data_IF_699473689228
#
_entry.id   IF_699473689228
#
_cell.length_a   1.000
_cell.length_b   1.000
_cell.length_c   1.000
_cell.angle_alpha   90.00
_cell.angle_beta   90.00
_cell.angle_gamma   90.00
#
_symmetry.space_group_name_H-M   'P 1'
#
loop_
_entity.id
_entity.type
_entity.pdbx_description
1 polymer ?
#
# COMPACT_ATOMS: atom_id res chain seq x y z
N UNK A 1 -44.66 3.11 39.74
CA UNK A 1 -44.21 3.81 38.69
C UNK A 1 -42.53 4.26 38.18
N UNK A 2 -42.04 5.63 39.38
CA UNK A 2 -40.49 5.46 39.12
C UNK A 2 -39.42 4.28 38.51
N UNK A 3 -40.21 3.31 39.33
CA UNK A 3 -38.54 1.98 38.67
C UNK A 3 -39.22 1.33 37.74
N UNK A 4 -40.03 1.37 36.91
CA UNK A 4 -40.29 1.09 35.30
C UNK A 4 -39.64 1.82 34.97
N UNK A 5 -39.77 3.19 34.79
CA UNK A 5 -38.80 4.24 33.72
C UNK A 5 -37.82 4.29 33.59
N UNK A 6 -37.00 4.14 35.15
CA UNK A 6 -35.72 4.04 35.11
C UNK A 6 -34.82 2.34 34.68
N UNK A 7 -35.61 1.38 34.20
CA UNK A 7 -35.57 -0.31 34.22
C UNK A 7 -35.50 -0.09 32.14
N UNK A 8 -35.85 1.39 31.50
CA UNK A 8 -36.40 1.54 30.33
C UNK A 8 -35.22 2.49 29.84
N UNK A 9 -35.03 3.56 30.30
CA UNK A 9 -34.27 4.44 30.37
C UNK A 9 -32.90 3.52 29.69
N UNK A 10 -32.16 2.52 31.07
CA UNK A 10 -30.84 1.69 31.17
C UNK A 10 -31.25 0.46 30.06
N UNK A 11 -32.40 0.07 28.96
CA UNK A 11 -32.32 -0.59 28.16
C UNK A 11 -31.62 0.43 26.96
N UNK A 12 -32.37 1.63 26.98
CA UNK A 12 -32.24 2.46 25.87
C UNK A 12 -30.83 2.63 25.82
N UNK A 13 -29.72 3.00 26.81
CA UNK A 13 -28.62 2.86 27.41
C UNK A 13 -27.32 2.10 26.52
N UNK A 14 -27.84 0.91 26.64
CA UNK A 14 -27.38 -0.60 26.04
C UNK A 14 -27.53 -0.55 24.96
N UNK A 15 -28.34 -0.28 24.21
CA UNK A 15 -28.74 -0.33 22.56
C UNK A 15 -27.88 0.89 21.84
N UNK A 16 -27.65 1.67 22.90
CA UNK A 16 -26.88 3.11 21.84
C UNK A 16 -25.16 2.66 22.17
N UNK A 17 -24.66 2.01 22.88
CA UNK A 17 -23.59 1.56 23.34
C UNK A 17 -22.57 0.68 22.02
N UNK A 18 -23.61 0.28 21.42
CA UNK A 18 -22.42 -0.80 20.42
C UNK A 18 -23.05 -0.26 19.10
N UNK A 19 -22.85 1.34 18.35
CA UNK A 19 -22.02 1.95 17.29
C UNK A 19 -20.21 1.10 17.52
N UNK A 20 -19.91 0.10 17.73
CA UNK A 20 -18.40 -0.16 16.93
C UNK A 20 -18.14 0.81 15.72
N UNK A 21 -17.97 1.89 15.67
CA UNK A 21 -17.21 2.22 14.03
C UNK A 21 -16.14 1.32 14.08
N UNK A 22 -16.79 0.50 13.28
CA UNK A 22 -15.43 -0.37 12.36
C UNK A 22 -14.40 0.81 11.65
N UNK A 23 -13.37 0.37 12.29
CA UNK A 23 -12.21 0.95 11.20
C UNK A 23 -12.61 1.35 9.75
N UNK A 24 -13.34 2.52 9.07
CA UNK A 24 -13.37 2.25 7.57
C UNK A 24 -11.74 1.90 7.25
N UNK A 25 -12.19 0.40 6.76
CA UNK A 25 -10.59 0.10 6.37
C UNK A 25 -10.07 0.59 4.80
N UNK A 26 -8.53 1.36 4.96
CA UNK A 26 -7.93 2.37 3.78
C UNK A 26 -8.47 1.27 2.93
N UNK A 27 -9.06 1.30 1.54
CA UNK A 27 -8.93 0.44 0.55
C UNK A 27 -7.80 0.38 -0.18
N UNK A 28 -7.39 1.42 -0.40
CA UNK A 28 -5.59 0.95 -0.78
C UNK A 28 -4.61 0.09 -0.09
N UNK A 29 -5.46 -0.21 1.16
CA UNK A 29 -4.52 -0.96 1.82
C UNK A 29 -4.45 -2.75 1.35
N UNK A 30 -3.16 -3.07 1.17
CA UNK A 30 -2.89 -4.37 0.15
C UNK A 30 -1.77 -4.53 -0.59
N UNK A 31 -1.72 -5.82 -1.13
CA UNK A 31 -0.55 -6.03 -2.29
C UNK A 31 -0.92 -5.84 -3.45
N UNK A 32 -0.29 -5.17 -4.49
CA UNK A 32 -0.61 -4.36 -5.72
C UNK A 32 -0.16 -4.80 -6.67
N UNK A 33 0.02 -4.88 -7.74
CA UNK A 33 1.13 -5.08 -9.17
C UNK A 33 1.10 -4.48 -10.17
N UNK A 34 1.67 -4.04 -10.60
CA UNK A 34 1.17 -3.24 -11.84
C UNK A 34 2.44 -3.51 -13.42
N UNK A 35 2.42 -2.65 -14.51
CA UNK A 35 3.22 -2.83 -15.57
C UNK A 35 3.85 -1.48 -16.02
N UNK A 36 4.91 -1.00 -16.62
CA UNK A 36 5.49 -0.14 -16.97
C UNK A 36 5.24 -0.02 -17.73
N UNK A 37 5.31 1.12 -19.06
CA UNK A 37 4.91 0.91 -20.43
C UNK A 37 6.12 0.14 -21.49
N UNK A 38 7.01 -0.74 -20.90
CA UNK A 38 7.76 -1.42 -21.43
C UNK A 38 7.81 -2.71 -20.87
N UNK A 39 6.91 -2.81 -20.28
CA UNK A 39 6.06 -4.23 -19.30
C UNK A 39 7.09 -4.58 -18.50
N UNK A 40 7.76 -3.73 -17.80
CA UNK A 40 9.09 -4.00 -16.38
C UNK A 40 7.70 -4.13 -15.23
N UNK A 41 7.74 -5.30 -14.43
CA UNK A 41 6.95 -5.37 -13.27
C UNK A 41 7.73 -4.83 -12.36
N UNK A 42 6.34 -4.60 -11.57
CA UNK A 42 6.33 -3.35 -10.44
C UNK A 42 5.27 -4.04 -8.83
N UNK A 43 5.67 -4.24 -7.71
CA UNK A 43 5.14 -4.38 -6.53
C UNK A 43 4.41 -2.99 -6.04
N UNK A 44 3.54 -3.02 -5.30
CA UNK A 44 3.13 -2.00 -4.06
C UNK A 44 2.46 -2.51 -3.08
N UNK A 45 3.24 -2.90 -2.07
CA UNK A 45 2.84 -3.30 -0.87
C UNK A 45 2.12 -1.41 0.26
N UNK A 46 1.04 -1.58 0.35
CA UNK A 46 0.28 -0.57 1.03
C UNK A 46 0.14 -0.91 2.48
N UNK A 47 -0.17 -0.18 3.34
CA UNK A 47 -0.37 0.23 4.66
C UNK A 47 -1.17 1.25 4.66
N UNK A 48 -1.31 1.81 6.28
CA UNK A 48 -1.97 2.86 6.26
C UNK A 48 -1.41 4.37 6.25
N UNK A 49 -0.35 4.24 6.40
CA UNK A 49 0.43 5.00 6.30
C UNK A 49 2.12 4.98 5.14
N UNK A 50 2.10 3.75 4.60
CA UNK A 50 3.43 3.73 3.88
C UNK A 50 2.92 3.18 2.68
N UNK A 51 3.78 3.29 1.81
CA UNK A 51 3.84 2.32 0.55
C UNK A 51 5.52 2.08 0.33
N UNK A 52 5.57 0.65 0.05
CA UNK A 52 6.93 0.49 -0.55
C UNK A 52 6.85 -0.03 -2.16
N UNK A 53 6.99 0.31 -2.33
CA UNK A 53 7.53 0.18 -4.02
C UNK A 53 8.38 -0.99 -4.70
N UNK A 54 8.12 -2.24 -4.93
CA UNK A 54 9.59 -2.97 -5.41
C UNK A 54 9.44 -3.18 -6.43
N UNK A 55 10.50 -2.30 -7.71
CA UNK A 55 11.04 -2.03 -8.82
C UNK A 55 12.12 -2.71 -9.67
N UNK A 56 11.80 -3.54 -10.42
CA UNK A 56 12.61 -4.90 -11.33
C UNK A 56 14.38 -4.28 -11.56
N UNK A 57 13.87 -2.91 -11.57
CA UNK A 57 15.04 -2.18 -12.09
C UNK A 57 15.83 -1.16 -11.22
N UNK A 58 14.70 -0.45 -10.19
CA UNK A 58 14.61 0.52 -9.07
C UNK A 58 15.38 0.08 -8.37
N UNK A 59 14.70 -1.46 -8.17
CA UNK A 59 15.00 -1.91 -6.59
C UNK A 59 13.65 -1.30 -5.54
N UNK A 60 14.29 -1.49 -4.59
CA UNK A 60 12.79 -1.23 -3.13
C UNK A 60 12.85 0.72 -2.75
N UNK A 61 11.97 0.83 -3.20
CA UNK A 61 11.63 2.42 -2.53
C UNK A 61 10.34 2.62 -1.83
N UNK A 62 10.34 3.70 -0.86
CA UNK A 62 9.65 3.64 0.49
C UNK A 62 9.03 5.06 0.16
N UNK A 63 7.67 5.16 0.52
CA UNK A 63 6.87 6.12 0.22
C UNK A 63 5.67 6.36 2.01
N UNK A 64 6.01 7.45 2.51
CA UNK A 64 5.01 7.80 2.69
C UNK A 64 3.75 8.68 1.98
N UNK A 65 2.52 8.55 2.70
CA UNK A 65 1.13 9.25 1.75
C UNK A 65 0.29 9.66 2.55
N UNK A 66 -0.55 10.47 1.59
CA UNK A 66 -2.05 10.94 2.64
C UNK A 66 -2.58 10.89 1.50
N UNK A 67 -4.28 10.48 2.06
CA UNK A 67 -5.13 11.04 0.56
C UNK A 67 -6.13 11.73 1.22
N UNK A 68 -6.54 12.60 -0.10
CA UNK A 68 -7.32 13.81 0.06
C UNK A 68 -8.29 13.64 -1.01
N UNK A 69 -9.39 12.68 -0.70
CA UNK A 69 -10.62 13.02 -1.43
C UNK A 69 -10.12 11.69 -2.81
N UNK A 70 -10.02 12.65 -4.30
CA UNK A 70 -9.20 11.60 -5.34
C UNK A 70 -7.99 11.72 -5.52
N UNK A 71 -7.36 12.28 -4.48
CA UNK A 71 -5.84 12.84 -4.51
C UNK A 71 -5.19 11.57 -3.82
N UNK A 72 -3.74 11.01 -4.60
CA UNK A 72 -2.66 10.81 -3.11
C UNK A 72 -1.65 11.25 -3.69
N UNK A 73 -1.45 11.51 -1.88
CA UNK A 73 0.11 12.64 -2.31
C UNK A 73 1.04 11.93 -1.39
N UNK A 74 2.28 10.92 -2.55
CA UNK A 74 2.96 10.07 -2.08
C UNK A 74 4.30 11.13 -1.93
N UNK A 75 4.96 11.31 -0.75
CA UNK A 75 6.11 11.75 -0.21
C UNK A 75 7.34 10.68 -0.10
N UNK A 76 8.55 10.97 -0.97
CA UNK A 76 10.25 10.18 -0.29
C UNK A 76 10.45 10.70 0.51
N UNK A 77 11.43 9.52 1.93
CA UNK A 77 11.95 9.74 2.63
C UNK A 77 12.82 11.35 2.58
N UNK A 78 13.34 11.82 1.23
CA UNK A 78 13.92 13.12 1.21
C UNK A 78 13.31 14.22 0.68
N UNK A 79 11.65 14.43 1.31
CA UNK A 79 10.49 14.91 1.38
C UNK A 79 10.11 15.33 0.16
N UNK A 80 10.56 15.02 -1.11
CA UNK A 80 9.80 15.22 -2.60
C UNK A 80 8.50 14.51 -2.18
N UNK A 81 7.32 15.62 -2.63
CA UNK A 81 6.29 14.93 -2.71
C UNK A 81 5.45 14.94 -4.76
N UNK A 82 4.56 14.42 -4.48
CA UNK A 82 4.24 13.78 -5.90
C UNK A 82 2.50 13.88 -5.84
N UNK A 83 2.14 14.24 -6.49
CA UNK A 83 0.52 14.50 -6.71
C UNK A 83 0.15 13.44 -7.39
N UNK A 84 -0.76 12.26 -7.06
CA UNK A 84 -1.49 11.74 -8.35
C UNK A 84 -2.94 11.62 -8.15
N UNK A 85 -3.81 11.45 -9.05
CA UNK A 85 -5.38 11.53 -9.21
C UNK A 85 -5.79 10.12 -9.61
N UNK A 86 -6.67 9.72 -8.21
CA UNK A 86 -7.31 8.53 -8.83
C UNK A 86 -8.25 8.69 -9.92
N UNK A 87 -8.48 7.93 -10.83
CA UNK A 87 -9.40 7.51 -12.14
C UNK A 87 -10.14 6.41 -11.68
N UNK A 88 -9.45 5.87 -10.84
CA UNK A 88 -10.55 4.32 -10.13
C UNK A 88 -9.45 3.71 -8.96
N UNK A 89 -10.59 3.16 -8.23
CA UNK A 89 -10.48 2.64 -6.96
C UNK A 89 -11.43 1.80 -6.70
N UNK A 90 -11.29 0.33 -6.60
CA UNK A 90 -11.75 -0.78 -6.18
C UNK A 90 -11.05 -2.05 -5.64
N UNK A 91 -11.92 -3.23 -4.97
CA UNK A 91 -10.50 -3.55 -4.37
C UNK A 91 -10.25 -4.90 -5.10
N UNK A 92 -10.17 -4.69 -6.37
CA UNK A 92 -8.88 -5.49 -7.17
C UNK A 92 -8.22 -4.63 -8.30
N UNK A 93 -8.45 -3.32 -8.01
CA UNK A 93 -8.20 -2.29 -9.00
C UNK A 93 -8.01 -1.19 -8.94
N UNK A 94 -6.47 -0.17 -8.54
CA UNK A 94 -6.65 1.28 -8.56
C UNK A 94 -5.87 1.91 -9.97
N UNK A 95 -6.12 3.14 -10.47
CA UNK A 95 -5.66 3.62 -11.08
C UNK A 95 -5.45 5.16 -10.71
N UNK A 96 -3.92 5.57 -11.06
CA UNK A 96 -3.47 6.80 -10.54
C UNK A 96 -2.83 7.32 -11.95
N UNK A 97 -2.93 8.81 -11.83
CA UNK A 97 -2.42 9.27 -13.13
C UNK A 97 -1.62 10.52 -12.78
N UNK A 98 -0.72 11.30 -13.01
CA UNK A 98 -0.98 12.83 -13.13
C UNK A 98 -0.17 13.38 -14.28
N UNK A 99 0.08 14.62 -14.32
CA UNK A 99 0.52 15.12 -15.72
C UNK A 99 1.07 14.38 -16.65
N UNK A 100 2.01 13.52 -16.45
CA UNK A 100 3.12 12.68 -17.29
C UNK A 100 3.15 11.43 -17.01
N UNK A 101 2.62 10.45 -16.55
CA UNK A 101 1.67 9.15 -16.37
C UNK A 101 1.01 8.51 -15.71
N UNK A 102 0.43 7.72 -16.54
CA UNK A 102 -1.05 6.50 -15.60
C UNK A 102 -0.27 5.38 -15.02
N UNK A 103 -0.34 4.77 -14.20
CA UNK A 103 -0.63 3.78 -13.50
C UNK A 103 -1.58 2.43 -13.16
N UNK A 104 -1.20 1.39 -14.33
CA UNK A 104 -2.60 0.47 -13.60
C UNK A 104 -2.61 -0.62 -12.72
N UNK A 105 -3.09 -0.63 -11.27
CA UNK A 105 -2.19 -1.48 -10.67
C UNK A 105 -3.39 -2.56 -10.01
N UNK A 106 -3.60 -4.19 -10.66
CA UNK A 106 -4.22 -4.53 -9.45
C UNK A 106 -4.09 -5.23 -8.39
N UNK A 107 -4.53 -6.12 -8.07
CA UNK A 107 -4.66 -6.41 -6.39
C UNK A 107 -4.07 -7.80 -6.31
N UNK A 108 -3.14 -7.79 -5.71
CA UNK A 108 -2.78 -9.49 -5.29
C UNK A 108 -3.64 -10.36 -4.58
N UNK A 109 -4.03 -11.27 -5.01
CA UNK A 109 -4.54 -12.66 -3.77
C UNK A 109 -3.64 -13.12 -3.18
N UNK A 110 -2.95 -12.63 -3.07
CA UNK A 110 -2.60 -13.20 -1.47
C UNK A 110 -2.57 -12.41 -0.01
N UNK A 111 -2.40 -13.21 1.16
CA UNK A 111 -2.69 -12.28 2.29
C UNK A 111 -2.10 -11.67 2.45
N UNK A 112 -2.41 -10.33 2.76
CA UNK A 112 -1.89 -9.06 3.38
C UNK A 112 -1.18 -8.97 4.76
N UNK A 113 0.00 -9.01 4.60
CA UNK A 113 1.05 -8.92 5.78
C UNK A 113 2.40 -7.89 5.32
N UNK A 114 1.85 -7.11 5.27
CA UNK A 114 2.64 -5.76 5.12
C UNK A 114 4.39 -6.46 5.24
N UNK A 115 4.39 -6.62 6.44
CA UNK A 115 5.91 -6.80 6.86
C UNK A 115 6.65 -8.10 6.51
N UNK A 116 5.99 -9.04 6.64
CA UNK A 116 5.89 -9.98 5.67
C UNK A 116 6.78 -10.20 4.00
N UNK A 117 5.68 -8.95 3.05
CA UNK A 117 5.93 -8.57 1.70
C UNK A 117 7.19 -7.87 2.38
N UNK A 118 7.10 -6.81 2.49
CA UNK A 118 8.64 -6.12 2.36
C UNK A 118 9.94 -6.94 2.92
N UNK A 119 9.90 -7.70 3.49
CA UNK A 119 10.68 -8.54 4.06
C UNK A 119 11.03 -9.29 2.63
N UNK A 120 10.12 -10.20 2.18
CA UNK A 120 10.25 -10.72 1.03
C UNK A 120 10.74 -9.70 0.21
N UNK A 121 10.29 -9.06 -0.85
CA UNK A 121 11.23 -8.06 -0.90
C UNK A 121 12.47 -7.16 -1.42
N UNK A 122 13.31 -7.27 -0.10
CA UNK A 122 14.39 -6.59 0.52
C UNK A 122 15.12 -7.48 0.52
N UNK A 123 14.73 -9.29 0.95
CA UNK A 123 15.11 -10.30 0.66
C UNK A 123 16.01 -10.82 -0.95
N UNK A 124 14.99 -10.69 -1.63
CA UNK A 124 15.30 -10.83 -3.13
C UNK A 124 16.03 -9.51 -3.77
N UNK A 125 16.19 -8.36 -3.30
CA UNK A 125 16.82 -7.32 -3.54
C UNK A 125 18.37 -7.67 -3.29
N UNK A 126 18.41 -7.79 -1.78
CA UNK A 126 19.68 -8.60 -1.45
C UNK A 126 20.39 -9.72 -2.69
N UNK A 127 19.59 -10.34 -2.51
CA UNK A 127 20.04 -11.94 -3.34
C UNK A 127 20.99 -12.02 -4.92
N UNK A 128 20.00 -10.71 -5.55
CA UNK A 128 20.38 -10.10 -6.88
C UNK A 128 21.57 -9.36 -6.67
N UNK A 129 21.74 -8.46 -5.75
CA UNK A 129 22.83 -7.33 -5.72
C UNK A 129 24.26 -8.77 -5.12
N UNK A 130 23.91 -9.73 -4.53
CA UNK A 130 25.14 -10.50 -3.88
C UNK A 130 25.37 -11.41 -5.25
N UNK A 131 24.57 -11.94 -5.99
CA UNK A 131 24.44 -12.39 -6.85
C UNK A 131 25.20 -12.10 -8.13
N UNK A 132 25.21 -10.57 -8.58
CA UNK A 132 25.59 -9.70 -9.36
C UNK A 132 27.30 -9.22 -9.22
N UNK A 133 27.75 -9.12 -7.99
CA UNK A 133 28.83 -8.77 -7.64
C UNK A 133 29.51 -10.29 -7.63
N UNK A 134 29.05 -11.26 -7.26
CA UNK A 134 30.17 -13.04 -7.51
C UNK A 134 30.34 -12.94 -9.10
N UNK A 135 29.19 -12.86 -9.70
CA UNK A 135 29.80 -12.65 -11.27
C UNK A 135 30.58 -11.82 -12.06
N UNK A 136 30.64 -10.47 -11.51
CA UNK A 136 31.22 -9.59 -12.02
C UNK A 136 32.64 -9.43 -11.24
N UNK A 137 32.80 -10.46 -10.10
CA UNK A 137 34.48 -10.81 -9.28
C UNK A 137 34.75 -11.59 -10.72
N UNK A 138 34.45 -12.38 -10.80
CA UNK A 138 34.24 -14.09 -11.72
C UNK A 138 35.68 -13.11 -13.21
N UNK A 139 34.86 -12.04 -13.75
CA UNK A 139 34.99 -11.52 -14.89
C UNK A 139 36.37 -10.69 -14.89
N UNK A 140 36.60 -10.11 -13.91
CA UNK A 140 37.90 -9.52 -13.90
C UNK A 140 39.30 -10.21 -13.11
N UNK A 141 39.18 -11.57 -13.48
CA UNK A 141 40.14 -12.31 -13.11
C UNK A 141 40.58 -12.64 -14.30
N UNK A 142 39.99 -12.75 -15.36
CA UNK A 142 39.99 -13.75 -17.09
C UNK A 142 40.88 -11.92 -17.56
#
# INVERSE_FOLDING_TARGET
>A
MRTKILSILFLFVMLSACKRETPEENPLSGNWYGFDADSLYYELYISDTMIILNHETMGIAEYVYERDGNRLITTTPLFFERIWTFEELNDSLFIISDTLERHHYKKLDIPHDFFKSVGDSIALQDFKEAFIMRIKSKTVEE
#
